data_IF_388999042637
#
_entry.id   IF_388999042637
#
_cell.length_a   1.000
_cell.length_b   1.000
_cell.length_c   1.000
_cell.angle_alpha   90.00
_cell.angle_beta   90.00
_cell.angle_gamma   90.00
#
_symmetry.space_group_name_H-M   'P 1'
#
loop_
_entity.id
_entity.type
_entity.pdbx_description
1 polymer ?
#
# COMPACT_ATOMS: atom_id res chain seq x y z
N UNK A 1 18.11 -48.54 -52.84
CA UNK A 1 17.27 -47.41 -52.61
C UNK A 1 18.34 -46.52 -52.75
N UNK A 2 18.33 -45.71 -54.15
CA UNK A 2 18.73 -44.36 -54.38
C UNK A 2 18.28 -43.18 -53.21
N UNK A 3 19.45 -42.76 -52.53
CA UNK A 3 19.04 -41.34 -51.75
C UNK A 3 20.32 -40.23 -52.78
N UNK A 4 19.05 -38.91 -52.88
CA UNK A 4 19.33 -38.19 -53.60
C UNK A 4 20.31 -37.09 -52.81
N UNK A 5 20.85 -36.59 -51.65
CA UNK A 5 20.83 -35.43 -51.04
C UNK A 5 20.99 -36.49 -49.09
N UNK A 6 21.64 -35.93 -48.26
CA UNK A 6 21.55 -35.78 -46.86
C UNK A 6 21.71 -35.00 -46.20
N UNK A 7 21.13 -34.21 -45.47
CA UNK A 7 21.03 -32.95 -44.83
C UNK A 7 21.56 -33.31 -43.27
N UNK A 8 23.05 -33.51 -42.83
CA UNK A 8 22.70 -33.08 -41.57
C UNK A 8 22.50 -32.08 -40.60
N UNK A 9 21.96 -31.66 -39.83
CA UNK A 9 22.41 -30.34 -38.65
C UNK A 9 22.36 -30.69 -37.12
N UNK A 10 23.42 -30.37 -37.05
CA UNK A 10 23.85 -30.36 -35.05
C UNK A 10 23.42 -29.11 -34.70
N UNK A 11 23.06 -28.82 -33.98
CA UNK A 11 22.70 -27.53 -33.06
C UNK A 11 22.67 -27.68 -31.52
N UNK A 12 23.94 -27.63 -31.14
CA UNK A 12 24.68 -27.85 -29.51
C UNK A 12 23.95 -26.54 -28.83
N UNK A 13 24.11 -26.77 -27.51
CA UNK A 13 23.37 -25.62 -26.75
C UNK A 13 24.39 -25.78 -25.35
N UNK A 14 24.78 -25.04 -24.56
CA UNK A 14 25.84 -25.26 -23.73
C UNK A 14 26.01 -24.06 -22.76
N UNK A 15 25.43 -24.15 -21.37
CA UNK A 15 25.59 -23.83 -20.13
C UNK A 15 26.53 -23.52 -19.72
N UNK A 16 27.17 -22.09 -19.40
CA UNK A 16 28.36 -22.13 -18.24
C UNK A 16 28.09 -20.88 -17.22
N UNK A 17 28.78 -21.38 -16.27
CA UNK A 17 28.84 -20.53 -15.12
C UNK A 17 29.85 -19.47 -15.08
N UNK A 18 29.60 -18.62 -13.88
CA UNK A 18 30.59 -17.50 -13.75
C UNK A 18 31.91 -17.81 -13.06
N UNK A 19 32.39 -19.00 -13.17
CA UNK A 19 33.61 -20.01 -12.88
C UNK A 19 34.34 -20.52 -14.17
N UNK A 20 33.07 -20.36 -14.83
CA UNK A 20 33.88 -21.20 -16.50
C UNK A 20 33.21 -22.34 -16.64
N UNK A 21 32.53 -23.01 -15.79
CA UNK A 21 32.31 -24.68 -15.18
C UNK A 21 31.30 -24.16 -16.30
N UNK A 22 30.65 -25.48 -17.18
CA UNK A 22 29.86 -26.33 -18.08
C UNK A 22 28.99 -26.50 -17.22
N UNK A 23 27.66 -26.36 -17.03
CA UNK A 23 26.41 -26.22 -15.99
C UNK A 23 25.79 -27.83 -16.70
N UNK A 24 25.30 -27.33 -18.05
CA UNK A 24 23.89 -27.65 -18.83
C UNK A 24 24.89 -28.20 -20.45
N UNK A 25 24.50 -29.58 -20.93
CA UNK A 25 24.34 -29.45 -22.78
C UNK A 25 23.48 -30.19 -22.93
N UNK A 26 23.07 -29.37 -24.16
CA UNK A 26 21.71 -29.74 -24.86
C UNK A 26 22.04 -29.63 -26.44
N UNK A 27 21.61 -30.57 -27.23
CA UNK A 27 21.55 -30.87 -28.69
C UNK A 27 20.10 -31.57 -29.53
N UNK A 28 20.50 -30.52 -30.53
CA UNK A 28 19.64 -31.26 -31.24
C UNK A 28 20.15 -31.80 -32.64
N UNK A 29 19.91 -32.78 -33.11
CA UNK A 29 20.48 -33.93 -34.21
C UNK A 29 19.38 -34.12 -35.30
N UNK A 30 19.02 -33.48 -36.29
CA UNK A 30 18.28 -33.37 -37.72
C UNK A 30 19.32 -34.48 -38.95
N UNK A 31 18.60 -35.14 -39.35
CA UNK A 31 19.08 -36.18 -40.33
C UNK A 31 18.09 -36.39 -41.54
N UNK A 32 17.80 -35.58 -42.85
CA UNK A 32 17.16 -35.39 -43.35
C UNK A 32 17.42 -36.02 -45.30
N UNK A 33 16.95 -37.23 -45.40
CA UNK A 33 16.75 -37.88 -46.29
C UNK A 33 16.44 -37.80 -47.88
N UNK A 34 16.44 -37.07 -48.97
CA UNK A 34 15.93 -37.26 -50.19
C UNK A 34 15.78 -38.99 -50.93
N UNK A 35 14.17 -39.15 -50.33
CA UNK A 35 13.95 -40.15 -51.05
C UNK A 35 12.92 -39.97 -52.44
N UNK A 36 12.95 -41.55 -53.13
CA UNK A 36 11.78 -41.48 -54.45
C UNK A 36 10.60 -40.58 -54.42
N UNK A 37 9.99 -41.01 -53.03
CA UNK A 37 8.27 -40.45 -52.89
C UNK A 37 8.41 -39.21 -51.90
N UNK A 38 9.57 -38.83 -51.51
CA UNK A 38 9.50 -37.26 -50.65
C UNK A 38 10.75 -37.63 -49.63
N UNK A 39 10.99 -36.57 -48.62
CA UNK A 39 11.83 -36.65 -48.46
C UNK A 39 11.28 -37.18 -46.48
N UNK A 40 12.93 -38.19 -46.02
CA UNK A 40 12.82 -38.37 -44.77
C UNK A 40 13.20 -38.25 -43.98
N UNK A 41 12.78 -37.32 -42.76
CA UNK A 41 13.48 -36.58 -41.55
C UNK A 41 13.19 -37.24 -40.40
N UNK A 42 14.14 -37.00 -39.76
CA UNK A 42 14.71 -38.00 -38.33
C UNK A 42 15.52 -36.56 -37.63
N UNK A 43 14.36 -36.67 -36.15
CA UNK A 43 14.78 -35.18 -35.71
C UNK A 43 15.28 -35.66 -34.06
N UNK A 44 16.56 -35.82 -33.39
CA UNK A 44 16.23 -36.01 -32.29
C UNK A 44 16.62 -35.10 -31.17
N UNK A 45 15.84 -34.73 -30.30
CA UNK A 45 16.82 -33.87 -28.92
C UNK A 45 17.60 -34.58 -28.16
N UNK A 46 18.98 -34.52 -27.47
CA UNK A 46 19.39 -34.92 -27.44
C UNK A 46 19.85 -33.68 -25.48
N UNK A 47 19.92 -34.17 -24.44
CA UNK A 47 20.26 -33.53 -23.36
C UNK A 47 20.54 -34.25 -22.28
N UNK A 48 22.05 -33.78 -21.62
CA UNK A 48 22.49 -35.04 -20.14
C UNK A 48 22.37 -33.29 -18.97
N UNK A 49 22.31 -33.80 -18.34
CA UNK A 49 21.98 -33.11 -16.47
C UNK A 49 23.50 -33.23 -16.15
N UNK A 50 24.61 -34.27 -16.95
CA UNK A 50 25.76 -34.60 -16.30
C UNK A 50 26.60 -34.17 -16.64
N UNK A 51 27.54 -33.02 -16.04
CA UNK A 51 28.91 -33.01 -16.58
C UNK A 51 29.99 -33.48 -15.90
N UNK A 52 30.71 -34.12 -16.20
CA UNK A 52 31.85 -35.26 -15.68
C UNK A 52 32.23 -35.94 -17.26
N UNK A 53 33.40 -36.94 -17.12
CA UNK A 53 34.63 -37.51 -18.15
C UNK A 53 34.09 -38.49 -19.03
N UNK A 54 32.51 -38.04 -19.13
CA UNK A 54 32.00 -39.01 -20.22
C UNK A 54 30.70 -38.54 -20.56
N UNK A 55 30.80 -37.14 -21.84
CA UNK A 55 29.44 -36.11 -22.34
C UNK A 55 28.77 -37.29 -23.12
N UNK A 56 28.39 -38.69 -23.11
CA UNK A 56 27.57 -38.86 -23.55
C UNK A 56 26.91 -40.59 -22.70
N UNK A 57 27.20 -40.33 -21.56
CA UNK A 57 26.61 -41.19 -20.33
C UNK A 57 25.09 -40.63 -19.66
N UNK A 58 24.06 -40.77 -20.41
CA UNK A 58 22.79 -40.56 -20.08
C UNK A 58 21.66 -39.68 -20.83
N UNK A 59 21.79 -40.23 -22.16
CA UNK A 59 20.53 -39.49 -23.41
C UNK A 59 19.48 -40.12 -23.20
N UNK A 60 18.47 -39.37 -22.48
CA UNK A 60 16.95 -38.85 -22.84
C UNK A 60 16.95 -38.09 -23.87
N UNK A 61 16.20 -39.00 -25.03
CA UNK A 61 16.28 -38.29 -26.30
C UNK A 61 15.06 -39.14 -27.10
N UNK A 62 13.78 -37.99 -27.28
CA UNK A 62 12.26 -38.51 -28.11
C UNK A 62 12.92 -38.02 -29.51
N UNK A 63 12.78 -39.08 -30.36
CA UNK A 63 13.25 -39.29 -31.71
C UNK A 63 11.84 -39.51 -32.27
N UNK A 64 11.48 -38.38 -33.13
CA UNK A 64 10.44 -37.80 -34.21
C UNK A 64 10.88 -38.43 -35.79
N UNK A 65 9.72 -39.14 -36.44
CA UNK A 65 9.82 -39.20 -37.86
C UNK A 65 8.88 -38.52 -38.46
N UNK A 66 9.35 -37.79 -40.06
CA UNK A 66 9.08 -37.01 -40.76
C UNK A 66 8.70 -37.50 -41.93
N UNK A 67 7.63 -37.30 -42.91
CA UNK A 67 7.58 -38.20 -43.91
C UNK A 67 6.55 -36.89 -44.95
N UNK A 68 7.23 -36.29 -45.79
CA UNK A 68 6.85 -35.25 -46.64
C UNK A 68 6.75 -36.04 -47.68
N UNK A 69 5.53 -36.11 -48.71
CA UNK A 69 5.35 -36.65 -49.96
C UNK A 69 5.89 -35.75 -51.20
N UNK A 70 6.65 -36.42 -52.03
CA UNK A 70 6.69 -34.77 -53.26
C UNK A 70 6.33 -35.74 -54.41
N UNK A 71 6.39 -34.77 -55.69
CA UNK A 71 5.42 -35.56 -56.87
C UNK A 71 7.00 -36.41 -57.55
N UNK A 72 7.13 -37.07 -58.38
CA UNK A 72 7.34 -38.26 -59.20
C UNK A 72 8.60 -37.26 -60.16
N UNK A 73 9.77 -37.42 -60.25
CA UNK A 73 10.90 -37.32 -61.29
C UNK A 73 11.15 -38.13 -62.64
N UNK A 74 11.00 -37.10 -63.54
CA UNK A 74 11.56 -38.25 -65.34
C UNK A 74 12.76 -38.51 -64.90
N UNK A 75 12.85 -39.28 -66.73
CA UNK A 75 14.28 -40.62 -66.61
C UNK A 75 15.54 -40.13 -66.55
N UNK A 76 16.14 -41.16 -65.72
CA UNK A 76 17.26 -41.03 -65.95
C UNK A 76 18.66 -40.82 -67.23
N UNK A 77 19.44 -40.02 -66.13
CA UNK A 77 20.92 -39.67 -66.19
C UNK A 77 22.13 -40.45 -66.15
N UNK A 78 22.70 -40.22 -66.50
CA UNK A 78 24.29 -41.30 -65.99
C UNK A 78 24.36 -40.78 -64.57
N UNK A 79 25.15 -41.46 -63.87
CA UNK A 79 25.88 -41.33 -62.45
C UNK A 79 26.85 -41.01 -62.25
N UNK A 80 27.63 -39.60 -62.60
CA UNK A 80 28.88 -39.06 -62.19
C UNK A 80 29.04 -39.09 -60.78
N UNK A 81 30.24 -39.80 -60.46
CA UNK A 81 30.71 -39.72 -58.62
C UNK A 81 31.05 -38.06 -58.56
N UNK A 82 30.30 -37.35 -58.17
CA UNK A 82 30.30 -35.96 -57.51
C UNK A 82 31.22 -36.14 -56.51
N UNK A 83 32.78 -35.60 -55.97
CA UNK A 83 32.51 -35.60 -54.26
C UNK A 83 32.14 -33.81 -54.17
N UNK A 84 31.63 -34.29 -53.22
CA UNK A 84 30.71 -32.33 -52.66
C UNK A 84 31.68 -32.73 -51.21
N UNK A 85 32.59 -31.40 -51.62
CA UNK A 85 33.24 -30.87 -50.18
C UNK A 85 32.19 -29.87 -49.44
N UNK A 86 31.85 -30.90 -48.37
CA UNK A 86 30.73 -30.33 -47.24
C UNK A 86 31.77 -28.90 -46.68
N UNK A 87 31.34 -27.48 -46.55
CA UNK A 87 31.53 -26.56 -45.95
C UNK A 87 31.24 -26.19 -45.01
N UNK A 88 31.48 -26.40 -43.72
CA UNK A 88 31.02 -26.36 -42.49
C UNK A 88 30.77 -25.09 -42.10
N UNK A 89 29.63 -24.28 -41.82
CA UNK A 89 29.27 -23.00 -41.64
C UNK A 89 29.04 -22.84 -40.31
N UNK A 90 29.60 -22.59 -39.43
CA UNK A 90 29.13 -22.65 -37.84
C UNK A 90 29.62 -21.71 -37.44
N UNK A 91 28.23 -21.33 -37.00
CA UNK A 91 27.55 -19.87 -36.19
C UNK A 91 27.55 -20.20 -34.60
N UNK A 92 27.90 -19.74 -33.74
CA UNK A 92 28.04 -19.10 -32.43
C UNK A 92 26.98 -17.94 -32.25
N UNK A 93 26.20 -18.50 -31.39
CA UNK A 93 25.59 -17.30 -30.75
C UNK A 93 25.35 -17.41 -29.32
N UNK A 94 26.07 -16.17 -28.53
CA UNK A 94 25.83 -16.31 -27.11
C UNK A 94 25.15 -15.03 -26.50
N UNK A 95 23.99 -15.96 -25.51
CA UNK A 95 23.29 -15.24 -24.74
C UNK A 95 24.01 -15.35 -22.90
N UNK A 96 24.31 -14.13 -22.26
CA UNK A 96 24.67 -13.41 -20.97
C UNK A 96 23.07 -13.88 -20.15
N UNK A 97 23.34 -15.04 -19.14
CA UNK A 97 22.08 -14.48 -18.42
C UNK A 97 22.77 -14.36 -16.79
N UNK A 98 22.05 -13.84 -15.91
CA UNK A 98 22.48 -13.33 -14.93
C UNK A 98 21.19 -13.46 -13.80
N UNK A 99 21.64 -14.11 -12.78
CA UNK A 99 20.69 -14.31 -11.32
C UNK A 99 20.60 -13.14 -10.68
N UNK A 100 19.26 -12.40 -10.54
CA UNK A 100 18.91 -11.38 -9.82
C UNK A 100 18.31 -12.12 -8.51
N UNK A 101 19.00 -12.16 -7.81
CA UNK A 101 17.83 -12.64 -6.34
C UNK A 101 17.04 -11.85 -5.62
N UNK A 102 15.74 -12.47 -5.23
CA UNK A 102 15.06 -11.68 -4.75
C UNK A 102 15.56 -10.54 -3.44
N UNK A 103 15.06 -9.25 -3.60
CA UNK A 103 15.56 -8.54 -2.61
C UNK A 103 14.80 -7.53 -2.09
N UNK A 104 14.37 -7.03 -1.12
CA UNK A 104 13.55 -6.06 -0.04
C UNK A 104 14.53 -4.72 -0.68
N UNK A 105 13.82 -3.65 -1.18
CA UNK A 105 14.44 -2.66 -1.04
C UNK A 105 13.23 -1.71 -0.68
N UNK A 106 13.74 -0.85 0.24
CA UNK A 106 13.02 0.62 0.91
C UNK A 106 13.40 1.57 -0.63
N UNK A 107 12.15 1.89 -0.28
CA UNK A 107 11.73 3.58 -1.19
C UNK A 107 10.50 4.29 -0.53
N UNK A 108 10.81 5.27 -0.68
CA UNK A 108 9.24 6.43 -0.31
C UNK A 108 8.49 6.35 -1.35
N UNK A 109 7.54 7.07 -0.61
CA UNK A 109 5.90 7.32 -1.81
C UNK A 109 5.44 8.87 -0.14
N UNK A 110 4.90 9.75 -1.22
CA UNK A 110 4.26 10.68 -0.59
C UNK A 110 2.76 10.09 -0.15
N UNK A 111 2.42 10.33 0.71
CA UNK A 111 0.96 9.93 1.23
C UNK A 111 0.28 11.16 1.43
N UNK A 112 -0.91 11.32 1.13
CA UNK A 112 -2.03 12.55 2.31
C UNK A 112 -2.62 12.06 3.90
N UNK A 113 -2.13 12.43 4.43
CA UNK A 113 -2.46 11.81 5.46
C UNK A 113 -3.63 13.31 6.56
N UNK A 114 -4.29 12.88 6.87
CA UNK A 114 -4.89 13.64 7.77
C UNK A 114 -4.89 14.05 9.13
N UNK A 115 -4.77 14.90 9.76
CA UNK A 115 -4.39 15.04 11.11
C UNK A 115 -5.61 15.85 11.51
N UNK A 116 -6.41 15.12 12.32
CA UNK A 116 -7.44 15.65 13.65
C UNK A 116 -6.96 16.75 14.67
N UNK A 117 -7.68 17.55 15.51
CA UNK A 117 -7.35 18.21 16.72
C UNK A 117 -8.73 18.66 16.92
N UNK A 118 -9.29 18.30 18.38
CA UNK A 118 -10.08 18.88 19.53
C UNK A 118 -9.90 19.97 20.01
N UNK A 119 -10.69 21.22 19.85
CA UNK A 119 -10.99 22.28 21.23
C UNK A 119 -11.70 22.40 21.60
N UNK A 120 -11.78 22.78 22.84
CA UNK A 120 -13.21 23.15 23.70
C UNK A 120 -13.31 24.58 24.20
N UNK A 121 -14.52 24.99 23.71
CA UNK A 121 -15.33 26.28 24.37
C UNK A 121 -16.22 25.98 25.14
N UNK A 122 -15.74 26.90 26.45
CA UNK A 122 -16.98 26.08 27.73
C UNK A 122 -18.07 27.61 27.94
N UNK A 123 -18.80 27.44 28.71
CA UNK A 123 -19.93 28.16 28.66
C UNK A 123 -20.56 28.34 30.53
N UNK A 124 -20.88 29.89 30.75
CA UNK A 124 -21.65 29.89 31.18
C UNK A 124 -22.39 29.50 31.84
N UNK A 125 -23.47 29.28 33.53
CA UNK A 125 -24.58 28.40 33.39
C UNK A 125 -25.76 29.27 32.58
N UNK A 126 -26.28 28.36 32.17
CA UNK A 126 -27.73 28.16 31.70
C UNK A 126 -27.78 29.44 30.38
N UNK A 127 -26.86 30.10 30.02
CA UNK A 127 -26.56 30.54 28.64
C UNK A 127 -25.11 30.05 27.50
N UNK A 128 -25.43 30.85 26.57
CA UNK A 128 -24.24 30.60 25.42
C UNK A 128 -22.90 31.60 25.23
N UNK A 129 -22.65 32.26 26.30
CA UNK A 129 -21.59 33.03 26.97
C UNK A 129 -20.51 32.05 27.27
N UNK A 130 -19.73 32.55 26.06
CA UNK A 130 -18.45 31.64 26.72
C UNK A 130 -17.63 32.40 27.78
N UNK A 131 -17.40 31.28 28.50
CA UNK A 131 -16.35 31.59 29.78
C UNK A 131 -15.09 31.98 29.35
N UNK A 132 -14.45 32.81 29.15
CA UNK A 132 -13.28 33.13 28.72
C UNK A 132 -12.39 32.51 29.97
N UNK A 133 -12.56 32.59 30.79
CA UNK A 133 -11.41 31.76 31.97
C UNK A 133 -11.17 30.78 31.79
N UNK A 134 -12.29 29.57 31.55
CA UNK A 134 -12.22 28.32 31.33
C UNK A 134 -11.77 28.28 29.97
N UNK A 135 -12.00 28.88 29.07
CA UNK A 135 -11.73 28.51 27.79
C UNK A 135 -10.08 29.22 27.24
N UNK A 136 -9.89 30.16 28.26
CA UNK A 136 -8.22 30.62 28.12
C UNK A 136 -7.65 30.17 26.96
N UNK A 137 -6.96 28.34 27.59
CA UNK A 137 -6.02 27.51 27.18
C UNK A 137 -6.64 26.76 25.66
N UNK A 138 -7.79 26.79 25.41
CA UNK A 138 -8.20 26.23 24.30
C UNK A 138 -8.36 27.48 23.00
N UNK A 139 -8.84 28.23 23.76
CA UNK A 139 -8.95 29.33 22.66
C UNK A 139 -7.42 30.20 21.93
N UNK A 140 -6.49 29.87 22.74
CA UNK A 140 -4.71 30.30 22.36
C UNK A 140 -4.79 28.98 21.24
N UNK A 141 -5.03 27.99 21.73
CA UNK A 141 -4.38 26.68 20.74
C UNK A 141 -5.65 26.49 19.92
N UNK A 142 -6.47 27.00 19.96
CA UNK A 142 -7.57 27.04 18.54
C UNK A 142 -7.32 28.18 17.48
N UNK A 143 -6.52 29.28 18.42
CA UNK A 143 -5.76 30.36 17.11
C UNK A 143 -4.74 30.06 16.53
N UNK A 144 -3.77 28.96 17.13
CA UNK A 144 -2.39 28.42 17.01
C UNK A 144 -2.68 27.24 15.54
N UNK A 145 -3.94 26.67 15.65
CA UNK A 145 -4.21 25.16 14.99
C UNK A 145 -4.80 26.05 13.51
N UNK A 146 -5.56 27.07 13.46
CA UNK A 146 -6.19 27.99 12.81
C UNK A 146 -5.01 28.62 11.79
N UNK A 147 -3.71 28.87 12.17
CA UNK A 147 -2.87 29.64 11.97
C UNK A 147 -1.78 29.34 11.34
N UNK A 148 -2.09 27.78 11.37
CA UNK A 148 -1.14 26.09 11.15
C UNK A 148 -2.02 25.59 9.82
N UNK A 149 -3.09 26.03 9.38
CA UNK A 149 -3.94 25.85 8.21
C UNK A 149 -4.79 24.37 8.58
N UNK A 150 -5.08 24.44 9.99
CA UNK A 150 -6.13 23.65 10.09
C UNK A 150 -7.42 24.20 9.68
N UNK A 151 -8.43 23.45 9.72
CA UNK A 151 -9.54 24.04 8.93
C UNK A 151 -10.94 23.44 10.03
N UNK A 152 -11.95 24.26 10.45
CA UNK A 152 -12.80 23.45 11.23
C UNK A 152 -13.68 22.72 10.26
N UNK A 153 -14.12 21.49 10.74
CA UNK A 153 -14.58 19.88 10.11
C UNK A 153 -16.15 19.93 10.71
N UNK A 154 -15.66 20.06 11.98
CA UNK A 154 -17.32 20.38 12.41
C UNK A 154 -16.92 21.13 14.31
N UNK A 155 -18.44 21.57 14.94
CA UNK A 155 -18.64 22.26 16.27
C UNK A 155 -19.88 21.78 16.71
N UNK A 156 -19.58 21.01 17.42
CA UNK A 156 -20.90 20.41 18.26
C UNK A 156 -20.99 21.31 19.83
N UNK A 157 -22.15 21.38 19.92
CA UNK A 157 -22.57 22.27 21.06
C UNK A 157 -22.99 21.05 22.57
N UNK A 158 -23.02 21.46 23.25
CA UNK A 158 -23.03 20.71 24.76
C UNK A 158 -23.88 21.46 25.76
N UNK A 159 -24.72 20.76 26.53
CA UNK A 159 -25.42 21.37 27.91
C UNK A 159 -24.92 20.20 29.00
N UNK A 160 -24.82 20.60 30.19
CA UNK A 160 -25.09 19.61 31.70
C UNK A 160 -26.40 19.69 31.54
N UNK A 161 -26.17 18.39 32.03
CA UNK A 161 -27.73 17.85 32.57
C UNK A 161 -29.05 18.59 33.79
N UNK A 162 -28.69 20.10 33.74
CA UNK A 162 -29.06 21.17 34.52
C UNK A 162 -30.05 21.88 34.12
N UNK A 163 -31.04 21.82 34.57
CA UNK A 163 -32.94 21.87 34.38
C UNK A 163 -33.14 21.11 32.78
N UNK A 164 -34.49 21.76 32.26
CA UNK A 164 -35.28 20.82 31.32
C UNK A 164 -34.81 20.50 29.90
N UNK A 165 -34.60 19.40 29.20
CA UNK A 165 -34.19 19.62 28.29
C UNK A 165 -34.69 19.94 27.10
N UNK A 166 -35.87 20.28 27.03
CA UNK A 166 -37.35 21.18 26.62
C UNK A 166 -37.74 22.71 27.20
N UNK A 167 -38.05 23.69 26.01
CA UNK A 167 -38.46 25.02 26.67
C UNK A 167 -39.06 24.57 28.09
N UNK A 168 -38.96 25.55 28.85
CA UNK A 168 -39.42 25.37 30.33
C UNK A 168 -39.92 26.50 30.90
N UNK A 169 -40.61 27.16 31.30
CA UNK A 169 -41.21 28.40 31.56
C UNK A 169 -40.32 30.09 31.90
N UNK A 170 -38.90 29.17 32.15
CA UNK A 170 -37.90 30.76 32.11
C UNK A 170 -36.73 30.25 32.10
N UNK A 171 -36.34 29.31 31.19
CA UNK A 171 -35.05 28.41 30.35
C UNK A 171 -35.53 28.06 29.22
N UNK A 172 -35.07 27.93 28.35
CA UNK A 172 -35.01 27.78 26.92
C UNK A 172 -34.76 26.24 26.55
N UNK A 173 -34.48 25.53 27.65
CA UNK A 173 -34.81 23.98 27.37
C UNK A 173 -33.06 23.99 26.73
N UNK A 174 -31.89 23.00 27.37
CA UNK A 174 -30.87 22.31 26.86
C UNK A 174 -30.97 22.07 25.47
N UNK A 175 -31.66 21.37 24.90
CA UNK A 175 -31.74 21.16 23.66
C UNK A 175 -31.66 22.47 22.81
N UNK A 176 -32.19 23.80 23.07
CA UNK A 176 -32.06 24.79 22.23
C UNK A 176 -30.44 25.92 22.63
N UNK A 177 -30.62 25.60 24.11
CA UNK A 177 -28.99 26.17 24.18
C UNK A 177 -27.90 25.42 23.83
N UNK A 178 -28.04 23.79 23.70
CA UNK A 178 -27.00 23.06 22.92
C UNK A 178 -26.47 23.83 21.51
N UNK A 179 -27.58 24.43 20.55
CA UNK A 179 -27.75 24.66 19.34
C UNK A 179 -27.05 26.22 19.76
N UNK A 180 -27.46 27.32 20.54
CA UNK A 180 -26.87 28.75 20.50
C UNK A 180 -25.13 28.25 21.21
N UNK A 181 -25.35 27.36 21.59
CA UNK A 181 -23.38 27.27 22.40
C UNK A 181 -22.54 26.95 20.91
N UNK A 182 -22.99 25.96 19.87
CA UNK A 182 -22.83 25.96 18.92
C UNK A 182 -22.56 27.25 17.95
N UNK A 183 -23.40 27.83 17.44
CA UNK A 183 -23.27 28.86 17.12
C UNK A 183 -22.57 30.09 17.71
N UNK A 184 -22.65 30.06 19.01
CA UNK A 184 -21.26 31.09 19.88
C UNK A 184 -19.78 30.70 19.24
N UNK A 185 -19.49 29.44 19.08
CA UNK A 185 -18.51 28.31 19.00
C UNK A 185 -18.17 28.83 17.32
N UNK A 186 -19.62 28.71 16.49
CA UNK A 186 -18.80 29.33 15.20
C UNK A 186 -18.26 30.94 14.79
N UNK A 187 -18.93 31.73 15.56
CA UNK A 187 -18.82 33.26 15.91
C UNK A 187 -17.68 33.49 16.31
N UNK A 188 -17.34 32.66 17.42
CA UNK A 188 -15.61 32.72 18.17
C UNK A 188 -14.62 32.50 17.18
N UNK A 189 -14.80 30.93 16.31
CA UNK A 189 -14.20 30.76 15.39
C UNK A 189 -13.93 31.90 14.33
N UNK A 190 -15.29 32.68 13.86
CA UNK A 190 -15.20 33.75 12.70
C UNK A 190 -14.10 35.04 12.97
N UNK A 191 -14.00 35.24 14.56
CA UNK A 191 -13.58 36.48 15.00
C UNK A 191 -12.26 36.26 14.89
N UNK A 192 -11.52 34.90 15.54
CA UNK A 192 -10.40 34.68 15.17
C UNK A 192 -9.95 34.85 13.90
N UNK A 193 -10.68 34.07 13.33
CA UNK A 193 -9.67 34.03 11.84
C UNK A 193 -9.92 35.16 10.69
N UNK A 194 -10.73 36.57 11.38
CA UNK A 194 -10.62 37.96 11.28
C UNK A 194 -9.61 38.43 11.69
N UNK A 195 -9.40 37.88 12.74
CA UNK A 195 -8.28 38.75 13.95
C UNK A 195 -6.91 38.43 13.07
N UNK A 196 -6.75 36.84 12.79
CA UNK A 196 -5.37 36.58 12.28
C UNK A 196 -5.59 36.30 10.68
N UNK A 197 -6.71 37.63 10.01
CA UNK A 197 -5.94 37.56 8.60
C UNK A 197 -6.47 36.33 7.89
N UNK A 198 -7.08 35.14 8.22
CA UNK A 198 -7.42 33.74 7.60
C UNK A 198 -8.60 33.71 6.80
N UNK A 199 -8.54 33.65 5.45
CA UNK A 199 -9.59 34.41 4.44
C UNK A 199 -10.95 33.35 4.70
N UNK A 200 -10.71 31.72 4.68
CA UNK A 200 -12.01 30.56 5.41
C UNK A 200 -11.30 30.24 6.29
N UNK A 201 -11.80 29.58 7.60
CA UNK A 201 -11.54 28.84 8.35
C UNK A 201 -12.27 27.79 8.68
N UNK A 202 -13.09 27.49 7.80
CA UNK A 202 -13.92 25.97 7.69
C UNK A 202 -13.74 25.35 6.65
N UNK A 203 -13.98 24.22 6.72
CA UNK A 203 -13.79 22.74 5.14
C UNK A 203 -15.65 23.12 4.81
N UNK A 204 -14.72 22.90 3.95
CA UNK A 204 -16.73 22.96 2.68
C UNK A 204 -17.77 22.33 3.72
N UNK A 205 -17.77 21.49 3.84
CA UNK A 205 -18.67 20.27 5.05
C UNK A 205 -18.76 20.44 6.07
N UNK A 206 -18.53 21.55 7.07
CA UNK A 206 -18.50 21.69 8.19
C UNK A 206 -20.02 21.39 8.92
N UNK A 207 -19.78 20.02 10.05
CA UNK A 207 -20.99 19.94 10.53
C UNK A 207 -21.02 20.99 11.80
N UNK A 208 -21.77 21.99 11.56
CA UNK A 208 -22.68 22.46 13.11
C UNK A 208 -24.53 22.16 13.81
N UNK A 209 -23.67 21.70 14.53
CA UNK A 209 -25.10 21.16 15.65
C UNK A 209 -24.73 21.38 17.06
N UNK A 210 -26.24 21.82 17.56
CA UNK A 210 -26.20 20.90 19.31
C UNK A 210 -26.42 19.75 19.17
N UNK A 211 -26.03 19.60 20.67
CA UNK A 211 -26.04 17.95 20.48
C UNK A 211 -26.83 17.60 22.31
N UNK A 212 -27.64 18.78 22.51
CA UNK A 212 -28.11 18.62 23.87
C UNK A 212 -27.91 18.42 24.87
N UNK A 213 -27.91 17.15 25.93
CA UNK A 213 -27.39 16.97 27.24
C UNK A 213 -25.82 15.94 27.07
N UNK A 214 -24.72 16.16 28.00
CA UNK A 214 -24.24 15.55 28.18
C UNK A 214 -24.45 14.73 29.56
N UNK A 215 -24.30 13.33 29.38
CA UNK A 215 -24.73 12.42 30.55
C UNK A 215 -25.87 12.46 31.61
N UNK A 216 -27.43 12.69 30.56
CA UNK A 216 -28.60 12.44 31.28
C UNK A 216 -28.86 11.18 31.72
N UNK A 217 -29.21 11.02 33.27
CA UNK A 217 -30.09 10.08 33.60
C UNK A 217 -31.29 10.16 33.35
N UNK A 218 -31.72 9.20 32.51
CA UNK A 218 -33.21 9.31 32.34
C UNK A 218 -34.00 7.50 33.03
N UNK A 219 -35.50 7.56 33.25
CA UNK A 219 -35.61 7.24 33.99
C UNK A 219 -36.36 5.61 33.08
N UNK A 220 -36.60 4.38 33.23
CA UNK A 220 -36.55 3.35 32.22
C UNK A 220 -38.08 3.79 31.19
N UNK A 221 -38.97 5.01 31.43
CA UNK A 221 -39.87 5.50 31.10
C UNK A 221 -39.77 6.38 30.29
N UNK A 222 -38.01 7.13 29.76
CA UNK A 222 -37.78 8.21 29.42
C UNK A 222 -37.30 9.60 30.10
N UNK A 223 -37.95 9.36 31.11
CA UNK A 223 -38.22 10.98 31.97
C UNK A 223 -36.89 11.21 32.83
N UNK A 224 -36.07 12.12 32.76
CA UNK A 224 -35.46 12.68 33.75
C UNK A 224 -35.10 12.66 35.03
N UNK A 225 -34.15 11.97 35.53
CA UNK A 225 -33.93 12.20 37.33
C UNK A 225 -33.11 13.37 36.94
N UNK A 226 -33.82 14.33 38.02
CA UNK A 226 -33.40 15.28 39.05
C UNK A 226 -32.28 14.85 39.99
N UNK A 227 -31.60 15.81 40.52
CA UNK A 227 -30.96 15.53 41.42
C UNK A 227 -31.57 14.83 42.64
N UNK A 228 -31.03 14.19 43.43
CA UNK A 228 -29.11 14.16 43.48
C UNK A 228 -28.61 12.92 42.19
N UNK A 229 -29.01 11.88 41.90
CA UNK A 229 -28.52 10.99 41.44
C UNK A 229 -27.92 11.20 39.77
N UNK A 230 -28.87 12.81 39.58
CA UNK A 230 -28.13 13.18 37.89
C UNK A 230 -26.75 13.53 38.63
N UNK A 231 -26.64 14.24 39.60
CA UNK A 231 -24.87 14.49 39.80
C UNK A 231 -23.97 13.28 39.69
N UNK A 232 -24.41 12.54 40.44
CA UNK A 232 -23.73 11.33 40.41
C UNK A 232 -23.57 10.45 39.52
N UNK A 233 -24.42 10.19 38.64
CA UNK A 233 -24.03 9.68 37.05
C UNK A 233 -23.32 10.10 36.13
N UNK A 234 -23.65 11.69 36.14
CA UNK A 234 -22.68 12.27 35.61
C UNK A 234 -21.11 12.72 35.60
N UNK A 235 -20.98 12.88 37.10
CA UNK A 235 -19.79 12.74 37.80
C UNK A 235 -19.08 11.33 37.59
N UNK A 236 -19.64 10.09 37.60
CA UNK A 236 -19.09 8.81 37.96
C UNK A 236 -19.12 9.01 35.79
N UNK A 237 -19.96 9.05 35.06
CA UNK A 237 -19.60 9.03 33.08
C UNK A 237 -18.29 10.08 32.78
N UNK A 238 -18.36 11.25 33.70
CA UNK A 238 -17.21 11.98 33.10
C UNK A 238 -15.87 11.25 33.32
N UNK A 239 -15.62 10.51 34.77
CA UNK A 239 -14.46 10.10 34.99
C UNK A 239 -14.20 8.88 34.23
N UNK A 240 -15.45 7.82 33.60
CA UNK A 240 -15.22 6.77 33.19
C UNK A 240 -14.97 6.68 31.75
N UNK A 241 -15.76 7.83 31.09
CA UNK A 241 -15.80 7.63 29.59
C UNK A 241 -14.70 8.06 28.70
N UNK A 242 -14.03 7.47 27.73
CA UNK A 242 -12.39 7.81 27.04
C UNK A 242 -12.50 9.36 26.26
N UNK A 243 -13.93 10.15 26.24
CA UNK A 243 -13.63 11.36 25.51
C UNK A 243 -14.04 12.14 26.15
N UNK A 244 -13.42 12.19 27.69
CA UNK A 244 -13.02 13.15 28.62
C UNK A 244 -11.88 13.54 28.89
N UNK A 245 -10.91 12.09 29.10
CA UNK A 245 -9.86 12.22 29.36
C UNK A 245 -8.71 13.60 29.26
N UNK A 246 -9.11 13.87 28.30
CA UNK A 246 -8.02 15.33 27.95
C UNK A 246 -9.04 16.61 29.49
N UNK A 247 -9.89 16.11 29.77
CA UNK A 247 -10.33 17.20 31.08
C UNK A 247 -9.95 16.45 32.83
N UNK A 248 -9.47 15.57 32.59
CA UNK A 248 -9.11 15.06 34.03
C UNK A 248 -7.37 15.33 34.26
N UNK A 249 -7.41 16.06 34.46
CA UNK A 249 -6.17 16.75 34.99
C UNK A 249 -6.11 16.24 35.95
N UNK A 250 -4.52 16.72 36.56
CA UNK A 250 -4.41 15.78 38.33
C UNK A 250 -4.78 16.49 38.90
N UNK A 251 -5.08 17.72 38.71
CA UNK A 251 -5.73 18.99 39.62
C UNK A 251 -7.34 18.48 39.87
N UNK A 252 -8.08 18.04 38.79
CA UNK A 252 -9.44 17.82 38.54
C UNK A 252 -9.66 16.96 39.37
N UNK A 253 -8.69 15.55 38.84
CA UNK A 253 -9.29 14.55 39.51
C UNK A 253 -9.13 14.49 41.24
N UNK A 254 -8.04 15.26 41.59
CA UNK A 254 -7.89 15.46 43.15
C UNK A 254 -9.47 16.34 43.60
N UNK A 255 -9.44 17.25 42.97
CA UNK A 255 -10.71 18.02 43.41
C UNK A 255 -12.02 16.83 43.42
N UNK A 256 -12.44 15.93 42.42
CA UNK A 256 -13.06 15.12 42.27
C UNK A 256 -13.53 13.61 43.75
N UNK A 257 -12.03 13.29 44.09
CA UNK A 257 -11.34 12.58 44.83
C UNK A 257 -12.32 13.18 46.51
N UNK A 258 -11.90 14.26 46.34
CA UNK A 258 -12.62 15.61 47.69
C UNK A 258 -13.69 15.10 47.81
N UNK A 259 -14.75 15.72 46.62
CA UNK A 259 -15.52 16.09 46.88
C UNK A 259 -16.58 14.90 47.62
N UNK A 260 -17.08 15.19 48.43
CA UNK A 260 -18.29 14.32 49.35
C UNK A 260 -19.21 14.12 49.12
N UNK A 261 -20.04 15.23 48.25
CA UNK A 261 -21.69 15.15 48.08
C UNK A 261 -21.48 15.06 46.62
N UNK A 262 -23.00 14.57 46.05
CA UNK A 262 -23.17 14.94 44.18
C UNK A 262 -23.33 16.87 43.97
N UNK A 263 -23.90 17.16 45.07
CA UNK A 263 -23.49 18.75 44.64
C UNK A 263 -22.01 19.51 44.50
N UNK A 264 -21.32 18.69 45.16
CA UNK A 264 -19.49 19.51 45.10
C UNK A 264 -19.26 18.63 43.85
N UNK A 265 -19.45 17.88 43.60
CA UNK A 265 -19.35 16.85 42.14
C UNK A 265 -19.59 17.51 40.79
N UNK A 266 -21.15 17.84 40.88
CA UNK A 266 -21.68 18.72 39.64
C UNK A 266 -21.01 19.93 39.72
N UNK A 267 -20.49 20.72 40.94
CA UNK A 267 -19.75 21.94 40.63
C UNK A 267 -18.37 21.75 40.04
N UNK A 268 -18.27 20.61 39.90
CA UNK A 268 -16.96 20.39 39.18
C UNK A 268 -16.79 19.36 37.81
N UNK A 269 -18.05 19.01 37.67
CA UNK A 269 -18.21 18.56 36.19
C UNK A 269 -19.17 19.07 35.70
N UNK A 270 -19.89 19.93 35.89
CA UNK A 270 -21.12 20.54 34.75
C UNK A 270 -20.05 21.91 34.09
N UNK A 271 -19.01 22.76 35.12
CA UNK A 271 -19.29 23.89 33.83
C UNK A 271 -17.82 23.09 32.83
N UNK A 272 -17.32 21.78 32.94
CA UNK A 272 -16.49 21.33 31.84
C UNK A 272 -17.84 20.28 30.97
N UNK A 273 -18.89 20.01 31.14
CA UNK A 273 -20.42 19.28 30.36
C UNK A 273 -20.79 20.66 29.46
N UNK A 274 -20.77 21.81 30.11
CA UNK A 274 -21.17 23.20 29.71
C UNK A 274 -20.16 23.77 28.31
N UNK A 275 -20.22 23.11 27.26
CA UNK A 275 -18.97 23.24 26.53
C UNK A 275 -19.58 22.47 24.88
N UNK A 276 -18.61 23.66 23.81
CA UNK A 276 -18.75 23.04 22.61
C UNK A 276 -17.37 22.26 21.76
N UNK A 277 -16.90 21.42 21.32
CA UNK A 277 -16.15 20.81 20.61
C UNK A 277 -16.11 21.17 19.69
N UNK A 278 -15.13 21.88 19.20
CA UNK A 278 -14.36 21.86 18.24
C UNK A 278 -13.73 21.42 17.07
N UNK A 279 -13.63 20.21 16.40
CA UNK A 279 -13.01 19.48 15.62
C UNK A 279 -12.52 20.29 14.33
N UNK A 280 -10.94 20.03 14.47
CA UNK A 280 -9.89 20.62 13.11
C UNK A 280 -9.64 19.88 12.78
N UNK A 281 -9.28 19.87 11.04
CA UNK A 281 -8.29 18.93 10.05
C UNK A 281 -7.65 19.32 9.26
N UNK A 282 -6.48 19.04 8.78
CA UNK A 282 -5.66 19.13 8.59
C UNK A 282 -5.21 18.10 7.23
N UNK A 283 -5.03 18.47 5.66
CA UNK A 283 -4.44 17.36 5.02
C UNK A 283 -2.96 17.37 4.95
N UNK A 284 -1.94 16.76 5.34
CA UNK A 284 -0.71 16.98 4.90
C UNK A 284 -0.40 16.29 4.12
N UNK A 285 0.62 16.50 3.47
CA UNK A 285 1.73 15.00 2.86
C UNK A 285 2.83 15.19 3.35
N UNK A 286 3.02 13.67 3.51
CA UNK A 286 4.36 12.76 4.08
C UNK A 286 5.06 11.84 3.40
N UNK A 287 6.26 12.29 3.69
CA UNK A 287 6.94 11.32 3.25
C UNK A 287 7.26 9.68 3.65
N UNK A 288 6.52 8.67 2.90
CA UNK A 288 6.65 7.45 4.07
C UNK A 288 7.79 6.19 2.94
N UNK A 289 8.59 5.82 4.30
CA UNK A 289 9.56 4.65 3.89
C UNK A 289 8.87 3.47 3.72
N UNK A 290 8.59 2.26 2.53
CA UNK A 290 7.77 1.24 2.70
C UNK A 290 8.81 0.66 2.11
N UNK A 291 8.69 -0.86 1.84
CA UNK A 291 9.48 -1.91 1.80
C UNK A 291 8.86 -2.68 0.91
N UNK A 292 9.50 -2.33 -0.56
CA UNK A 292 8.95 -3.20 -1.82
C UNK A 292 9.63 -4.44 -2.14
N UNK A 293 9.04 -5.35 -2.51
CA UNK A 293 10.38 -6.61 -2.34
C UNK A 293 10.26 -7.08 -3.88
N UNK A 294 10.96 -7.39 -4.68
CA UNK A 294 11.73 -7.26 -5.93
C UNK A 294 12.01 -8.84 -6.04
N UNK A 295 10.94 -9.66 -7.07
CA UNK A 295 11.27 -10.77 -6.76
C UNK A 295 12.34 -11.43 -7.25
N UNK A 296 13.06 -12.66 -7.27
CA UNK A 296 13.82 -13.01 -8.36
C UNK A 296 13.70 -12.87 -9.55
N UNK A 297 14.89 -12.60 -10.72
CA UNK A 297 14.71 -12.70 -11.91
C UNK A 297 15.69 -13.27 -13.03
N UNK A 298 15.46 -13.54 -14.04
CA UNK A 298 17.16 -14.10 -14.88
C UNK A 298 17.20 -12.56 -15.85
N UNK A 299 17.73 -11.87 -16.01
CA UNK A 299 17.90 -11.20 -17.02
C UNK A 299 18.66 -11.17 -18.33
N UNK A 300 18.17 -11.81 -19.43
CA UNK A 300 19.66 -11.90 -20.67
C UNK A 300 19.61 -11.24 -21.50
N UNK A 301 20.99 -11.24 -21.84
CA UNK A 301 21.29 -10.31 -22.69
C UNK A 301 22.19 -10.92 -23.60
N UNK A 302 21.89 -10.82 -25.21
CA UNK A 302 22.52 -11.25 -26.06
C UNK A 302 23.85 -10.11 -26.21
N UNK A 303 24.65 -10.92 -26.54
CA UNK A 303 26.32 -10.83 -26.64
C UNK A 303 26.24 -10.32 -28.10
N UNK A 304 26.49 -8.80 -28.02
CA UNK A 304 26.59 -7.71 -29.34
C UNK A 304 27.78 -8.59 -30.23
N UNK A 305 28.38 -9.23 -31.02
CA UNK A 305 29.55 -9.27 -31.27
C UNK A 305 30.09 -10.93 -31.43
N UNK A 306 29.08 -11.63 -30.61
CA UNK A 306 29.38 -13.02 -30.95
C UNK A 306 30.03 -13.57 -29.99
N UNK A 307 29.95 -14.71 -29.41
CA UNK A 307 30.83 -15.80 -28.63
C UNK A 307 32.08 -15.49 -28.34
N UNK A 308 32.54 -14.48 -27.04
CA UNK A 308 33.70 -15.20 -26.60
C UNK A 308 34.62 -16.20 -27.05
N UNK A 309 35.85 -15.88 -28.01
CA UNK A 309 36.66 -17.17 -28.07
C UNK A 309 36.55 -18.54 -27.38
N UNK A 310 37.23 -17.88 -25.96
CA UNK A 310 37.56 -18.46 -24.55
C UNK A 310 36.24 -19.58 -23.95
N UNK A 311 35.16 -18.90 -24.49
CA UNK A 311 33.66 -19.44 -24.29
C UNK A 311 33.59 -20.66 -25.28
N UNK A 312 34.07 -20.28 -26.21
CA UNK A 312 33.64 -21.10 -27.70
C UNK A 312 34.63 -22.71 -27.55
N UNK A 313 36.11 -22.22 -27.09
CA UNK A 313 37.05 -23.00 -26.63
C UNK A 313 36.59 -24.22 -25.92
N UNK A 314 36.32 -23.64 -24.40
CA UNK A 314 35.67 -24.74 -22.97
C UNK A 314 34.78 -25.15 -23.65
N UNK A 315 33.43 -24.78 -24.22
CA UNK A 315 32.24 -25.55 -24.88
C UNK A 315 32.30 -26.46 -25.52
N UNK A 316 33.26 -26.29 -26.89
CA UNK A 316 33.67 -27.07 -28.02
C UNK A 316 35.33 -26.58 -27.97
N UNK A 317 36.11 -27.97 -27.31
CA UNK A 317 37.35 -27.54 -27.52
C UNK A 317 38.07 -28.28 -28.48
N UNK A 318 37.07 -29.03 -29.53
CA UNK A 318 37.65 -29.43 -31.20
C UNK A 318 37.06 -28.21 -32.39
N UNK A 319 36.25 -27.32 -31.90
CA UNK A 319 36.46 -26.02 -32.74
C UNK A 319 37.30 -25.51 -32.97
N UNK A 320 37.75 -25.72 -34.20
CA UNK A 320 39.06 -24.53 -35.20
C UNK A 320 38.58 -23.24 -35.03
N UNK A 321 39.02 -22.62 -34.09
CA UNK A 321 38.34 -20.58 -34.14
C UNK A 321 39.62 -20.43 -35.19
N UNK A 322 39.16 -20.33 -36.63
CA UNK A 322 40.34 -19.48 -37.63
C UNK A 322 39.78 -18.02 -37.42
N UNK A 323 41.06 -17.39 -37.29
CA UNK A 323 41.62 -16.09 -36.82
C UNK A 323 40.73 -14.76 -38.24
#
# INVERSE_FOLDING_TARGET
>A
MRVRGWRISVAPETTIDSSGNVTDIQGRVGVETDTRIGTIGVEGRLGSQAVGDDPLGGIQGGISLIFTPGRPPERRSRCDRRRVTLVENIRYECQQERDIPAQQVTRTREVERQQERTRFLYFDYATSRINNSLSASSLGELSVDLSEGFRVSSIRGFTSPEGPREAGVRFQGNEQLSRERAEAGVSQVQQLCAREGIGNCFAASADISGQGELYTLETLTGEEVERPQQAEFAATEFTTQQQEEMHRTPGLTRRLERARTPDERADIVYPLLRRAAITLTRTQRVTESFTEEIPARIERRDILGGCPPDIIQSAFPQARISP
#
